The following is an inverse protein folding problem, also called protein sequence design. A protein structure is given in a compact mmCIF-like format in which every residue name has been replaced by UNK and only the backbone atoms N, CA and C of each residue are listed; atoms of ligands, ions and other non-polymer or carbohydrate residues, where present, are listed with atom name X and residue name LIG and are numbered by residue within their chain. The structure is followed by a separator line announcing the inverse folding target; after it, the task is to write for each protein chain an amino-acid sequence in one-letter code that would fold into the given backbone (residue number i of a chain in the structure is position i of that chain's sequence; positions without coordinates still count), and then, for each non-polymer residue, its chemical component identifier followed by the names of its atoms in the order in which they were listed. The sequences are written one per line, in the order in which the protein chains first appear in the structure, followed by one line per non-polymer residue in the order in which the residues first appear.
data_IF_717585368289
#
_entry.id   IF_717585368289
#
_cell.length_a   1.000
_cell.length_b   1.000
_cell.length_c   1.000
_cell.angle_alpha   90.00
_cell.angle_beta   90.00
_cell.angle_gamma   90.00
#
_symmetry.space_group_name_H-M   'P 1'
#
loop_
_entity.id
_entity.type
_entity.pdbx_description
1 polymer ?
#
# COMPACT_ATOMS: atom_id res chain seq x y z
N UNK A 1 23.45 -1.59 15.01
CA UNK A 1 22.27 -1.98 14.71
C UNK A 1 21.43 -2.11 13.24
N UNK A 2 20.76 -3.00 12.99
CA UNK A 2 20.36 -3.30 11.70
C UNK A 2 19.41 -1.99 10.95
N UNK A 3 19.94 -1.32 10.07
CA UNK A 3 18.95 -0.19 9.40
C UNK A 3 17.92 -1.06 9.09
N UNK A 4 16.71 -0.67 9.07
CA UNK A 4 15.50 -0.97 8.47
C UNK A 4 15.80 -0.65 7.05
N UNK A 5 15.22 -1.56 6.05
CA UNK A 5 15.99 -1.73 4.77
C UNK A 5 14.93 -0.75 3.95
N UNK A 6 13.13 -0.50 4.03
CA UNK A 6 12.52 0.87 3.85
C UNK A 6 12.27 1.79 4.50
N UNK A 7 12.71 2.57 3.62
CA UNK A 7 12.62 4.55 4.89
C UNK A 7 12.40 5.10 3.71
N UNK A 8 11.18 6.33 4.37
CA UNK A 8 10.89 7.19 3.32
C UNK A 8 11.98 7.73 2.56
N UNK A 9 12.22 8.30 1.29
CA UNK A 9 12.81 8.79 0.24
C UNK A 9 12.20 10.02 0.17
N UNK A 10 13.38 10.77 -0.62
CA UNK A 10 13.26 12.12 -1.43
C UNK A 10 12.91 11.96 -2.78
N UNK A 11 12.67 10.51 -3.03
CA UNK A 11 12.54 10.39 -4.63
C UNK A 11 11.00 10.69 -5.06
N UNK A 12 11.07 11.21 -6.16
CA UNK A 12 9.61 12.10 -6.76
C UNK A 12 8.71 11.01 -6.69
N UNK A 13 7.32 10.66 -6.58
CA UNK A 13 6.53 9.43 -6.63
C UNK A 13 5.90 9.99 -8.43
N UNK A 14 5.97 10.66 -8.80
CA UNK A 14 5.86 11.12 -9.92
C UNK A 14 6.79 10.41 -11.13
N UNK A 15 7.83 10.76 -10.71
CA UNK A 15 9.16 10.18 -11.79
C UNK A 15 9.02 8.43 -11.72
N UNK A 16 8.72 7.86 -10.70
CA UNK A 16 8.78 6.70 -10.46
C UNK A 16 7.63 5.80 -11.09
N UNK A 17 6.02 6.31 -11.14
CA UNK A 17 5.02 5.81 -11.67
C UNK A 17 5.17 5.74 -13.06
N UNK A 18 5.74 7.16 -13.79
CA UNK A 18 5.76 7.50 -14.88
C UNK A 18 6.86 6.49 -15.88
N UNK A 19 7.74 6.34 -15.29
CA UNK A 19 8.88 5.09 -15.21
C UNK A 19 8.48 3.52 -15.49
N UNK A 20 7.07 3.35 -14.76
CA UNK A 20 6.76 2.01 -14.96
C UNK A 20 6.19 1.36 -16.12
N UNK A 21 6.75 0.44 -16.92
CA UNK A 21 6.87 -0.29 -18.23
C UNK A 21 5.03 -0.18 -18.90
N UNK A 22 4.90 -1.21 -18.56
CA UNK A 22 3.10 -1.47 -18.69
C UNK A 22 2.57 -0.56 -18.63
N UNK A 23 1.68 0.24 -19.79
CA UNK A 23 0.77 1.56 -19.67
C UNK A 23 -0.62 1.21 -18.73
N UNK A 24 -0.95 0.06 -18.82
CA UNK A 24 -2.17 -0.34 -17.54
C UNK A 24 -1.52 -0.17 -16.32
N UNK A 25 -0.72 -0.80 -15.75
CA UNK A 25 -0.16 -1.16 -14.72
C UNK A 25 0.18 0.48 -14.36
N UNK A 26 0.66 1.41 -15.03
CA UNK A 26 1.01 2.84 -14.81
C UNK A 26 -0.40 3.55 -14.33
N UNK A 27 -1.46 3.31 -15.45
CA UNK A 27 -2.42 4.07 -15.20
C UNK A 27 -3.47 3.65 -14.00
N UNK A 28 -3.28 2.13 -13.48
CA UNK A 28 -3.46 1.39 -12.57
C UNK A 28 -2.88 2.24 -10.86
N UNK A 29 -1.69 2.27 -11.04
CA UNK A 29 -0.26 3.06 -9.87
C UNK A 29 -1.08 4.54 -9.74
N UNK A 30 -1.26 5.23 -11.09
CA UNK A 30 -1.75 6.21 -10.78
C UNK A 30 -3.06 6.28 -10.21
N UNK A 31 -3.87 6.15 -10.69
CA UNK A 31 -5.18 5.98 -9.81
C UNK A 31 -5.12 5.70 -8.65
N UNK A 32 -4.42 4.27 -8.10
CA UNK A 32 -4.46 4.09 -6.32
C UNK A 32 -3.71 5.17 -5.98
N UNK A 33 -2.57 5.98 -6.56
CA UNK A 33 -2.40 6.96 -5.97
C UNK A 33 -3.33 8.12 -5.61
N UNK A 34 -3.89 8.48 -6.40
CA UNK A 34 -5.09 9.35 -6.05
C UNK A 34 -6.23 8.66 -5.10
N UNK A 35 -6.60 7.61 -5.66
CA UNK A 35 -7.46 7.39 -4.25
C UNK A 35 -6.75 7.41 -2.75
N UNK A 36 -5.33 6.36 -2.45
CA UNK A 36 -4.90 6.73 -1.10
C UNK A 36 -5.10 8.04 -0.55
N UNK A 37 -4.68 9.17 -1.61
CA UNK A 37 -4.48 10.01 -1.32
C UNK A 37 -5.33 10.73 -0.64
N UNK A 38 -6.76 10.55 -1.40
CA UNK A 38 -8.15 11.17 -1.07
C UNK A 38 -8.37 10.30 0.07
N UNK A 39 -8.08 8.81 0.91
CA UNK A 39 -8.48 8.06 2.19
C UNK A 39 -7.81 8.76 2.75
N UNK A 40 -6.38 8.67 2.95
CA UNK A 40 -5.85 9.45 3.68
C UNK A 40 -5.40 10.86 3.91
N UNK A 41 -5.85 11.82 3.11
CA UNK A 41 -5.35 13.16 3.37
C UNK A 41 -3.97 13.71 3.17
N UNK A 42 -2.70 12.57 2.87
CA UNK A 42 -1.22 12.36 2.92
C UNK A 42 -1.12 12.32 1.85
N UNK A 43 0.13 13.77 1.55
CA UNK A 43 0.60 13.06 0.03
C UNK A 43 1.74 11.81 -0.01
N UNK A 44 1.57 11.21 -1.36
CA UNK A 44 2.44 10.17 -1.55
C UNK A 44 4.25 10.01 -1.13
N UNK A 45 4.40 9.16 -0.69
CA UNK A 45 6.28 9.63 -0.91
C UNK A 45 6.63 8.35 -0.49
N UNK A 46 7.66 7.63 -1.58
CA UNK A 46 8.64 6.77 -1.58
C UNK A 46 9.23 6.18 -0.46
N UNK A 47 8.76 5.02 -0.05
CA UNK A 47 9.21 4.19 0.75
C UNK A 47 10.52 2.92 0.13
N UNK A 48 11.65 3.00 0.47
CA UNK A 48 11.94 2.12 -0.27
C UNK A 48 12.42 2.42 -1.46
N UNK A 49 12.81 1.45 -2.49
CA UNK A 49 12.81 1.53 -4.25
C UNK A 49 11.37 1.64 -4.53
N UNK A 50 10.43 1.06 -4.52
CA UNK A 50 9.20 0.61 -4.77
C UNK A 50 8.16 0.38 -4.28
N UNK A 51 8.25 0.52 -3.05
CA UNK A 51 6.85 1.25 -2.29
C UNK A 51 6.14 2.36 -2.31
N UNK A 52 5.08 3.27 -2.49
CA UNK A 52 4.19 4.17 -2.58
C UNK A 52 3.51 4.40 -1.57
N UNK A 53 4.02 4.94 -0.01
CA UNK A 53 3.44 5.09 0.95
C UNK A 53 3.04 6.60 1.54
N UNK A 54 1.59 5.77 2.34
CA UNK A 54 0.69 7.00 2.58
C UNK A 54 0.95 7.55 4.44
N UNK A 55 1.73 8.17 4.94
CA UNK A 55 1.53 8.68 6.41
C UNK A 55 2.69 7.69 6.82
N UNK A 56 2.86 7.61 8.04
CA UNK A 56 3.57 6.71 8.96
C UNK A 56 3.07 5.65 10.38
N UNK A 57 4.26 5.41 10.59
CA UNK A 57 3.80 3.98 11.61
C UNK A 57 5.19 3.73 12.10
N UNK A 58 5.29 3.67 13.60
CA UNK A 58 6.54 3.10 14.34
C UNK A 58 6.35 1.98 14.68
N UNK A 59 6.90 0.92 14.11
CA UNK A 59 6.81 -0.16 15.09
C UNK A 59 7.63 -0.95 16.14
N UNK A 60 7.39 -1.50 16.96
CA UNK A 60 8.29 -2.27 18.22
C UNK A 60 7.98 -3.55 18.22
N UNK A 61 9.04 -4.45 18.27
CA UNK A 61 8.95 -5.80 18.38
C UNK A 61 9.57 -6.29 19.42
N UNK A 62 9.32 -7.15 20.08
CA UNK A 62 9.39 -7.64 21.60
C UNK A 62 10.90 -7.66 21.52
N UNK A 63 12.27 -8.04 20.23
CA UNK A 63 13.14 -8.41 20.44
C UNK A 63 13.88 -6.97 20.62
N UNK A 64 13.25 -5.59 20.40
CA UNK A 64 14.02 -4.23 20.79
C UNK A 64 14.46 -4.20 19.06
N UNK A 65 13.85 -4.35 17.71
CA UNK A 65 14.05 -4.05 16.81
C UNK A 65 12.64 -3.51 16.17
N UNK A 66 12.92 -2.03 15.79
CA UNK A 66 12.07 -0.91 15.42
C UNK A 66 12.29 -0.47 14.62
N UNK A 67 11.12 0.40 13.61
CA UNK A 67 11.55 0.96 12.99
C UNK A 67 10.49 1.55 12.05
N UNK A 68 10.03 2.27 11.31
CA UNK A 68 9.10 2.88 10.48
C UNK A 68 8.75 2.79 9.25
N UNK A 69 7.11 2.67 9.03
CA UNK A 69 7.03 2.13 7.60
C UNK A 69 5.68 3.02 7.24
N UNK A 70 5.03 3.04 6.05
CA UNK A 70 3.76 3.63 5.42
C UNK A 70 3.00 3.15 6.56
N UNK A 71 1.35 3.71 6.72
CA UNK A 71 0.68 3.25 7.14
C UNK A 71 0.34 2.62 6.56
N UNK A 72 -0.56 2.64 5.16
CA UNK A 72 -0.98 2.29 4.03
C UNK A 72 -0.05 2.30 2.34
N UNK A 73 0.17 1.42 1.67
CA UNK A 73 0.82 1.89 0.50
C UNK A 73 0.51 0.89 -0.70
N UNK A 74 1.31 1.00 -1.88
CA UNK A 74 1.13 0.06 -2.85
C UNK A 74 2.53 0.10 -3.51
N UNK A 75 2.48 -0.75 -4.41
CA UNK A 75 3.65 -0.91 -5.49
C UNK A 75 3.18 -1.57 -6.47
N UNK A 76 3.57 -0.99 -7.75
CA UNK A 76 3.17 -1.99 -8.89
C UNK A 76 4.20 -2.70 -9.59
N UNK A 77 4.17 -3.76 -9.06
CA UNK A 77 5.05 -4.51 -10.03
C UNK A 77 4.50 -5.29 -11.31
N UNK A 78 5.46 -5.62 -11.78
CA UNK A 78 5.78 -6.39 -13.04
C UNK A 78 4.83 -6.47 -13.33
N UNK A 79 3.81 -7.86 -12.75
CA UNK A 79 2.87 -8.78 -13.10
C UNK A 79 1.58 -8.42 -12.10
N UNK A 80 1.54 -7.56 -10.94
CA UNK A 80 0.55 -7.11 -10.07
C UNK A 80 0.70 -6.01 -9.39
N UNK A 81 -0.58 -5.24 -8.90
CA UNK A 81 -0.17 -4.06 -7.72
C UNK A 81 -0.36 -4.84 -6.31
N UNK A 82 0.64 -4.67 -5.39
CA UNK A 82 0.57 -5.37 -4.29
C UNK A 82 0.23 -4.25 -2.79
N UNK A 83 -0.91 -4.00 -2.28
CA UNK A 83 -1.32 -3.45 -1.27
C UNK A 83 -0.84 -3.87 -0.33
N UNK A 84 -0.29 -2.63 0.95
CA UNK A 84 0.16 -3.23 2.17
C UNK A 84 -0.44 -2.03 2.63
N UNK A 85 -0.47 -2.98 4.48
CA UNK A 85 -1.53 -2.12 5.89
C UNK A 85 -2.50 -2.59 5.77
N UNK A 86 -3.04 -3.88 6.39
CA UNK A 86 -4.18 -3.91 6.61
C UNK A 86 -5.59 -4.18 5.83
N UNK A 87 -5.20 -4.38 4.66
CA UNK A 87 -5.70 -4.61 3.59
C UNK A 87 -6.78 -5.85 3.64
N UNK A 88 -6.11 -6.90 4.32
CA UNK A 88 -6.85 -8.29 4.30
C UNK A 88 -7.84 -8.63 6.04
N UNK A 89 -8.09 -6.81 6.10
CA UNK A 89 -8.90 -6.86 7.37
C UNK A 89 -10.35 -6.99 7.60
N UNK A 90 -10.53 -6.90 6.57
CA UNK A 90 -12.28 -6.34 5.59
C UNK A 90 -13.03 -7.54 5.28
N UNK A 91 -13.15 -9.05 5.79
CA UNK A 91 -13.35 -9.99 4.82
C UNK A 91 -14.86 -9.78 4.43
N UNK A 92 -15.83 -9.31 4.87
CA UNK A 92 -16.58 -8.92 3.93
C UNK A 92 -16.99 -7.73 2.96
N UNK A 93 -16.11 -7.33 2.97
CA UNK A 93 -15.72 -6.13 1.47
C UNK A 93 -14.84 -6.92 0.54
N UNK A 94 -14.06 -7.54 1.18
CA UNK A 94 -13.08 -8.44 -0.04
C UNK A 94 -13.98 -9.75 -0.68
N UNK A 95 -14.59 -10.26 0.21
CA UNK A 95 -15.68 -11.09 -0.94
C UNK A 95 -16.52 -10.35 -1.71
N UNK A 96 -16.65 -8.73 -2.03
CA UNK A 96 -17.60 -8.30 -2.88
C UNK A 96 -16.35 -7.28 -3.53
N UNK A 97 -14.67 -7.59 -3.65
CA UNK A 97 -14.25 -6.74 -4.24
C UNK A 97 -13.70 -6.89 -5.54
N UNK A 98 -13.89 -8.68 -5.32
CA UNK A 98 -13.38 -9.03 -6.90
C UNK A 98 -12.36 -10.11 -7.14
N UNK A 99 -11.62 -10.23 -8.17
CA UNK A 99 -10.37 -11.14 -8.86
C UNK A 99 -9.42 -10.11 -7.77
N UNK A 100 -9.12 -11.34 -6.71
CA UNK A 100 -7.90 -10.83 -5.93
C UNK A 100 -6.86 -11.93 -5.81
N UNK A 101 -5.28 -12.02 -4.70
CA UNK A 101 -4.89 -12.69 -4.14
C UNK A 101 -5.01 -12.17 -2.75
N UNK A 102 -4.52 -13.01 -1.95
CA UNK A 102 -4.24 -12.67 -0.66
C UNK A 102 -3.03 -13.42 -0.29
N UNK A 103 -1.94 -12.38 0.12
CA UNK A 103 -0.84 -13.16 0.51
C UNK A 103 -0.40 -12.86 2.17
N UNK A 104 0.43 -12.94 2.69
CA UNK A 104 0.80 -13.07 4.15
C UNK A 104 1.03 -11.22 4.41
N UNK A 105 -0.44 -10.95 4.78
CA UNK A 105 -0.36 -9.51 5.12
C UNK A 105 -0.83 -8.67 3.60
N UNK A 106 -0.88 -8.78 2.83
CA UNK A 106 -0.69 -7.59 1.37
C UNK A 106 -1.97 -8.65 0.54
N UNK A 107 -2.40 -7.72 0.12
CA UNK A 107 -3.54 -7.66 -1.40
C UNK A 107 -2.78 -7.86 -2.58
N UNK A 108 -3.01 -8.27 -3.11
CA UNK A 108 -2.15 -8.59 -4.61
C UNK A 108 -3.71 -8.59 -6.28
N UNK A 109 -3.59 -7.35 -6.62
CA UNK A 109 -4.37 -7.44 -7.66
C UNK A 109 -3.81 -7.35 -8.82
N UNK A 110 -4.14 -7.86 -10.06
CA UNK A 110 -3.89 -7.65 -11.31
C UNK A 110 -4.26 -6.56 -12.02
N UNK A 111 -4.58 -6.61 -11.98
CA UNK A 111 -5.76 -5.16 -12.60
C UNK A 111 -6.96 -4.20 -12.10
N UNK A 112 -6.77 -3.03 -11.87
CA UNK A 112 -7.85 -2.49 -11.29
C UNK A 112 -9.63 -2.74 -11.59
N UNK A 113 -9.62 -2.73 -13.31
CA UNK A 113 -10.26 -3.47 -13.79
C UNK A 113 -11.25 -4.64 -13.00
N UNK A 114 -10.10 -5.32 -12.99
CA UNK A 114 -11.13 -6.86 -11.94
C UNK A 114 -11.32 -6.63 -10.79
N UNK A 115 -11.58 -5.41 -9.85
CA UNK A 115 -12.20 -5.10 -8.79
C UNK A 115 -13.27 -3.73 -8.80
N UNK A 116 -13.65 -3.96 -7.69
CA UNK A 116 -14.95 -2.92 -7.51
C UNK A 116 -14.01 -1.75 -6.72
N UNK A 117 -13.97 -0.66 -7.85
CA UNK A 117 -13.06 0.50 -6.67
C UNK A 117 -13.66 0.66 -5.72
N UNK A 118 -15.29 0.93 -5.47
CA UNK A 118 -15.79 1.36 -4.48
C UNK A 118 -15.42 0.45 -3.75
N UNK A 119 -15.51 -0.78 -3.59
CA UNK A 119 -15.15 -1.50 -2.20
C UNK A 119 -13.77 -1.62 -2.06
N UNK A 120 -12.75 -1.29 -2.99
CA UNK A 120 -11.15 -1.08 -2.68
C UNK A 120 -11.24 0.30 -2.09
N UNK A 121 -11.57 1.33 -2.20
CA UNK A 121 -11.96 2.08 -1.48
C UNK A 121 -12.10 2.66 -0.01
N UNK A 122 -12.93 1.74 0.01
CA UNK A 122 -13.94 1.34 1.59
C UNK A 122 -12.75 0.48 2.09
N UNK A 123 -12.00 -0.45 1.37
CA UNK A 123 -11.24 -1.10 2.59
C UNK A 123 -9.69 -0.24 2.50
N UNK A 124 -9.61 0.77 1.69
CA UNK A 124 -8.10 1.45 2.06
C UNK A 124 -8.69 1.95 2.99
N UNK A 125 -9.89 2.85 3.10
CA UNK A 125 -10.24 3.86 4.60
C UNK A 125 -10.54 3.12 5.69
N UNK A 126 -10.81 2.17 5.71
CA UNK A 126 -10.88 1.30 7.06
C UNK A 126 -9.28 0.78 7.33
N UNK A 127 -8.69 0.42 6.20
CA UNK A 127 -6.88 0.15 7.01
C UNK A 127 -6.66 0.83 7.39
N UNK A 128 -6.72 2.83 6.92
CA UNK A 128 -6.25 4.25 7.38
C UNK A 128 -6.55 4.30 8.33
N UNK A 129 -7.81 3.93 8.88
CA UNK A 129 -8.10 4.23 10.10
C UNK A 129 -8.02 3.72 11.22
N UNK A 130 -7.80 1.87 11.26
CA UNK A 130 -7.26 1.49 11.96
C UNK A 130 -6.08 1.38 12.43
N UNK A 131 -6.87 1.26 14.13
CA UNK A 131 -5.60 1.23 15.26
C UNK A 131 -4.21 -0.06 14.86
N UNK A 132 -3.44 0.33 15.23
CA UNK A 132 -2.41 -0.86 14.64
C UNK A 132 -1.60 -1.06 16.05
N UNK A 133 -0.90 -2.18 16.22
CA UNK A 133 -0.34 -2.82 17.60
C UNK A 133 0.81 -2.30 16.84
N UNK A 134 1.92 -1.69 18.07
CA UNK A 134 3.51 -1.47 17.54
C UNK A 134 4.18 -2.24 17.23
N UNK A 135 3.50 -3.82 16.98
CA UNK A 135 4.57 -4.70 16.83
C UNK A 135 3.91 -5.19 15.24
N UNK A 136 3.05 -4.82 14.58
CA UNK A 136 2.75 -4.91 13.52
C UNK A 136 3.55 -3.97 12.62
N UNK A 137 4.20 -4.91 11.84
CA UNK A 137 4.33 -4.10 10.36
C UNK A 137 3.57 -5.10 8.85
N UNK A 138 3.96 -4.78 7.69
CA UNK A 138 2.94 -5.15 6.63
C UNK A 138 4.27 -6.45 6.55
#
# INVERSE_FOLDING_TARGET
MAENKTQATAVPVDAFLDAVPDPQRRADGKALRAMMERVSGEPAVMWGPSIIGFGHHHYKYESGREGDMCRIGFSPRARELVLYGGFLRQPERLARLGKYKAGKGCLYIRRLADVDMAELEAIAAAAWSEERPASQGC
#
